data_IF_343247673062
#
_entry.id   IF_343247673062
#
_cell.length_a   1.000
_cell.length_b   1.000
_cell.length_c   1.000
_cell.angle_alpha   90.00
_cell.angle_beta   90.00
_cell.angle_gamma   90.00
#
_symmetry.space_group_name_H-M   'P 1'
#
loop_
_entity.id
_entity.type
_entity.pdbx_description
1 polymer ?
#
# COMPACT_ATOMS: atom_id res chain seq x y z
N UNK A 1 22.36 0.62 -10.12
CA UNK A 1 20.77 1.44 -10.46
C UNK A 1 20.08 -0.22 -9.63
N UNK A 2 19.55 0.36 -9.23
CA UNK A 2 18.53 0.02 -8.00
C UNK A 2 16.81 0.29 -8.77
N UNK A 3 16.65 -0.95 -9.42
CA UNK A 3 14.90 -1.24 -10.51
C UNK A 3 14.09 -1.19 -8.86
N UNK A 4 13.41 -0.41 -9.21
CA UNK A 4 12.08 -0.17 -8.26
C UNK A 4 11.10 -1.18 -8.70
N UNK A 5 10.14 -1.90 -7.97
CA UNK A 5 9.28 -2.40 -8.60
C UNK A 5 7.61 -2.34 -8.92
N UNK A 6 6.95 -2.60 -9.54
CA UNK A 6 5.70 -1.50 -9.81
C UNK A 6 5.16 -1.58 -8.68
N UNK A 7 5.18 -2.09 -7.67
CA UNK A 7 4.08 -2.18 -6.76
C UNK A 7 4.56 -0.84 -5.71
N UNK A 8 6.09 -0.74 -5.47
CA UNK A 8 6.67 -0.01 -5.02
C UNK A 8 6.94 1.53 -5.45
N UNK A 9 6.22 2.02 -7.07
CA UNK A 9 6.31 2.90 -7.92
C UNK A 9 4.74 3.14 -7.61
N UNK A 10 3.72 2.62 -7.49
CA UNK A 10 2.34 2.91 -7.56
C UNK A 10 1.90 3.10 -6.11
N UNK A 11 2.63 2.48 -4.84
CA UNK A 11 2.20 2.69 -3.80
C UNK A 11 2.89 4.01 -3.34
N UNK A 12 4.33 4.50 -3.31
CA UNK A 12 5.00 5.59 -3.19
C UNK A 12 3.91 6.37 -3.72
N UNK A 13 3.61 6.83 -5.59
CA UNK A 13 2.97 8.17 -6.04
C UNK A 13 1.72 7.72 -5.05
N UNK A 14 0.86 7.16 -5.27
CA UNK A 14 -0.42 7.06 -4.11
C UNK A 14 -0.56 7.71 -2.72
N UNK A 15 0.65 7.35 -2.09
CA UNK A 15 1.04 7.72 -1.00
C UNK A 15 1.20 8.90 -0.79
N UNK A 16 2.07 9.37 -1.94
CA UNK A 16 2.61 11.17 -1.91
C UNK A 16 1.46 11.89 -1.86
N UNK A 17 0.61 11.46 -3.07
CA UNK A 17 -0.70 12.18 -3.40
C UNK A 17 -1.50 12.20 -1.98
N UNK A 18 -1.84 11.71 -1.23
CA UNK A 18 -2.69 11.46 0.07
C UNK A 18 -1.59 12.50 1.20
N UNK A 19 -0.44 12.31 0.88
CA UNK A 19 0.38 13.55 1.73
C UNK A 19 0.42 14.53 1.67
N UNK A 20 0.09 14.73 0.09
CA UNK A 20 0.35 16.42 -0.40
C UNK A 20 -1.30 16.78 -0.20
N UNK A 21 -2.63 16.07 -0.25
CA UNK A 21 -3.44 16.35 0.28
C UNK A 21 -3.81 16.60 1.51
N UNK A 22 -2.84 16.04 2.47
CA UNK A 22 -3.37 16.58 4.19
C UNK A 22 -2.34 17.25 4.36
N UNK A 23 -1.40 18.04 3.24
CA UNK A 23 -0.47 19.02 3.91
C UNK A 23 0.68 18.41 5.04
N UNK A 24 0.69 16.86 4.77
CA UNK A 24 2.17 16.31 5.34
C UNK A 24 3.45 16.33 4.54
N UNK A 25 3.51 17.38 4.20
CA UNK A 25 4.71 18.18 2.80
C UNK A 25 6.42 17.69 3.78
N UNK A 26 6.12 17.97 5.12
CA UNK A 26 7.27 17.61 5.75
C UNK A 26 7.81 15.58 6.03
N UNK A 27 6.90 15.38 5.57
CA UNK A 27 6.94 13.71 5.69
C UNK A 27 7.99 13.00 5.12
N UNK A 28 9.32 12.74 5.40
CA UNK A 28 9.81 12.13 4.64
C UNK A 28 9.55 10.41 4.57
N UNK A 29 8.77 10.19 3.52
CA UNK A 29 8.13 8.97 3.19
C UNK A 29 9.15 7.77 2.90
N UNK A 30 8.87 6.59 3.58
CA UNK A 30 10.14 5.48 3.70
C UNK A 30 9.85 4.06 3.34
N UNK A 31 10.08 3.33 3.03
CA UNK A 31 9.68 2.28 3.51
C UNK A 31 9.13 1.40 5.29
N UNK A 32 9.94 2.04 6.23
CA UNK A 32 9.31 2.46 7.58
C UNK A 32 8.41 2.72 8.02
N UNK A 33 7.56 3.94 7.63
CA UNK A 33 6.64 5.00 7.65
C UNK A 33 5.38 4.25 7.57
N UNK A 34 5.20 4.28 8.52
CA UNK A 34 3.72 3.64 9.07
C UNK A 34 2.65 4.19 8.65
N UNK A 35 1.42 4.02 8.43
CA UNK A 35 0.14 4.31 7.58
C UNK A 35 -0.76 4.77 9.06
N UNK A 36 -0.75 4.18 9.98
CA UNK A 36 -1.64 5.01 11.17
C UNK A 36 -0.96 5.69 11.85
N UNK A 37 -0.29 5.38 12.52
CA UNK A 37 0.67 6.18 13.57
C UNK A 37 1.46 7.14 12.96
N UNK A 38 2.70 7.38 11.74
CA UNK A 38 3.28 8.58 11.53
C UNK A 38 2.20 8.94 10.03
N UNK A 39 1.58 8.78 9.10
CA UNK A 39 0.70 9.31 8.02
C UNK A 39 -0.29 9.82 8.88
N UNK A 40 -0.74 8.94 10.09
CA UNK A 40 -2.23 9.65 10.88
C UNK A 40 -3.45 8.97 9.85
N UNK A 41 -3.43 7.90 9.04
CA UNK A 41 -4.60 7.19 8.44
C UNK A 41 -5.44 6.68 9.25
N UNK A 42 -6.88 6.56 8.91
CA UNK A 42 -8.02 6.22 9.30
C UNK A 42 -8.77 4.98 8.48
N UNK A 43 -9.51 4.61 9.01
CA UNK A 43 -10.37 2.96 8.22
C UNK A 43 -10.67 3.82 6.74
N UNK A 44 -10.83 4.49 6.70
CA UNK A 44 -11.36 5.50 5.43
C UNK A 44 -10.37 6.23 4.16
N UNK A 45 -9.09 6.28 4.97
CA UNK A 45 -7.87 6.67 3.92
C UNK A 45 -7.14 5.10 3.78
N UNK A 46 -7.52 4.54 4.49
CA UNK A 46 -7.16 2.90 4.20
C UNK A 46 -7.62 2.24 2.92
N UNK A 47 -9.09 2.69 2.83
CA UNK A 47 -9.70 1.94 1.82
C UNK A 47 -9.68 2.80 0.65
N UNK A 48 -9.82 4.42 1.15
CA UNK A 48 -8.88 4.58 -0.01
C UNK A 48 -7.83 4.60 -1.08
N UNK A 49 -6.62 4.41 -0.12
CA UNK A 49 -5.57 3.51 -0.84
C UNK A 49 -5.73 2.39 -1.28
N UNK A 50 -6.09 1.31 -0.79
CA UNK A 50 -7.04 0.31 -1.72
C UNK A 50 -7.75 0.07 -2.77
N UNK A 51 -8.34 1.19 -2.96
CA UNK A 51 -9.43 1.57 -4.23
C UNK A 51 -8.16 1.99 -5.17
N UNK A 52 -7.36 3.30 -5.08
CA UNK A 52 -6.24 3.60 -5.78
C UNK A 52 -5.50 2.36 -6.49
N UNK A 53 -4.46 1.60 -5.33
CA UNK A 53 -3.84 0.71 -5.85
C UNK A 53 -5.03 -0.36 -6.50
N UNK A 54 -6.09 -0.66 -6.31
CA UNK A 54 -6.55 -1.73 -7.26
C UNK A 54 -7.11 -0.92 -8.96
N UNK A 55 -7.18 0.19 -8.78
CA UNK A 55 -7.11 0.76 -9.95
C UNK A 55 -5.61 1.03 -10.37
N UNK A 56 -5.14 1.05 -9.65
CA UNK A 56 -3.21 0.76 -10.59
C UNK A 56 -3.32 -0.51 -11.23
N UNK A 57 -3.78 -1.51 -10.87
CA UNK A 57 -3.52 -3.06 -11.08
C UNK A 57 -5.30 -3.60 -11.41
N UNK A 58 -5.48 -3.13 -12.70
CA UNK A 58 -7.23 -3.54 -12.85
C UNK A 58 -7.55 -4.80 -12.85
N UNK A 59 -6.18 -5.64 -13.61
CA UNK A 59 -6.29 -6.96 -14.44
C UNK A 59 -5.81 -7.71 -13.35
N UNK A 60 -5.44 -7.62 -11.73
CA UNK A 60 -5.30 -8.20 -10.16
C UNK A 60 -6.24 -8.07 -9.46
N UNK A 61 -6.63 -8.95 -9.23
CA UNK A 61 -7.39 -9.37 -8.01
C UNK A 61 -6.47 -9.01 -6.56
N UNK A 62 -6.43 -8.12 -5.85
CA UNK A 62 -5.67 -7.79 -4.66
C UNK A 62 -6.06 -8.06 -3.60
N UNK A 63 -6.19 -9.08 -2.47
CA UNK A 63 -7.16 -9.54 -1.45
C UNK A 63 -6.67 -8.33 0.00
N UNK A 64 -7.00 -7.00 -0.02
CA UNK A 64 -6.50 -6.19 0.62
C UNK A 64 -6.89 -6.49 1.98
N UNK A 65 -8.01 -7.09 2.15
CA UNK A 65 -8.24 -7.57 3.82
C UNK A 65 -7.34 -8.71 4.36
N UNK A 66 -6.24 -9.28 3.59
CA UNK A 66 -5.27 -9.92 4.25
C UNK A 66 -4.32 -9.18 4.53
N UNK A 67 -4.03 -8.10 4.43
CA UNK A 67 -3.07 -7.48 5.00
C UNK A 67 -3.10 -6.50 6.26
N UNK A 68 -4.68 -6.24 6.63
CA UNK A 68 -5.38 -5.97 7.92
C UNK A 68 -5.84 -6.65 8.56
N UNK A 69 -6.14 -7.89 8.05
CA UNK A 69 -6.48 -9.04 9.16
C UNK A 69 -5.33 -10.60 8.63
N UNK A 70 -5.06 -10.41 10.16
CA UNK A 70 -4.17 -11.60 10.41
C UNK A 70 -4.70 -12.60 11.35
N UNK A 71 -4.51 -13.83 11.14
CA UNK A 71 -5.57 -14.85 11.69
C UNK A 71 -6.79 -14.29 12.64
N UNK A 72 -7.64 -13.71 12.00
CA UNK A 72 -9.31 -13.07 12.06
C UNK A 72 -9.01 -12.33 13.44
N UNK A 73 -7.74 -11.47 13.51
CA UNK A 73 -7.72 -10.10 14.30
C UNK A 73 -6.88 -8.87 13.19
N UNK A 74 -7.34 -7.76 13.77
CA UNK A 74 -7.19 -6.74 13.10
C UNK A 74 -5.75 -6.25 13.33
N UNK A 75 -5.32 -5.91 11.91
CA UNK A 75 -3.50 -5.48 12.24
C UNK A 75 -3.52 -3.94 12.74
N UNK A 76 -3.04 -3.60 13.90
CA UNK A 76 -2.59 -2.58 14.59
C UNK A 76 -2.29 -1.09 13.41
N UNK A 77 -0.98 -1.30 13.05
CA UNK A 77 -0.58 -0.52 12.34
C UNK A 77 0.17 -1.54 11.14
N UNK A 78 -0.05 -0.98 9.68
CA UNK A 78 0.75 -1.24 8.26
C UNK A 78 1.95 -0.13 7.96
N UNK A 79 3.15 -1.38 7.34
CA UNK A 79 4.31 -0.14 6.92
C UNK A 79 4.35 0.50 5.61
N UNK A 80 4.64 1.50 4.81
CA UNK A 80 5.20 1.28 3.24
C UNK A 80 5.64 -0.08 2.91
N UNK A 81 6.60 -0.45 3.56
CA UNK A 81 7.34 -1.53 2.75
C UNK A 81 6.40 -2.86 2.92
N UNK A 82 5.46 -2.99 4.28
CA UNK A 82 4.82 -3.86 4.08
C UNK A 82 3.39 -4.27 2.94
N UNK A 83 2.98 -2.66 2.65
CA UNK A 83 2.04 -2.40 1.62
C UNK A 83 2.74 -2.88 0.09
N UNK A 84 3.69 -2.41 -0.03
CA UNK A 84 4.61 -2.90 -1.16
C UNK A 84 4.79 -4.47 -1.22
N UNK A 85 5.57 -4.60 -0.15
CA UNK A 85 5.35 -6.33 -0.22
C UNK A 85 4.62 -6.96 -0.35
N UNK A 86 3.71 -6.89 0.15
CA UNK A 86 1.62 -7.36 -0.28
C UNK A 86 1.34 -7.10 -1.75
N UNK A 87 1.47 -6.13 -2.10
CA UNK A 87 1.19 -5.99 -3.37
C UNK A 87 2.12 -6.48 -4.29
N UNK A 88 3.32 -6.58 -4.25
CA UNK A 88 4.39 -7.04 -5.10
C UNK A 88 4.14 -8.59 -5.08
N UNK A 89 3.60 -9.52 -4.56
CA UNK A 89 3.41 -10.78 -4.18
C UNK A 89 2.47 -11.18 -4.82
N UNK A 90 1.06 -10.36 -5.11
CA UNK A 90 -0.19 -10.43 -5.63
C UNK A 90 -0.33 -10.24 -6.69
N UNK A 91 0.69 -9.08 -7.47
CA UNK A 91 1.06 -8.91 -8.66
C UNK A 91 2.08 -9.93 -9.21
N UNK A 92 2.96 -10.41 -8.87
CA UNK A 92 3.36 -11.40 -9.14
C UNK A 92 2.84 -13.01 -9.04
N UNK A 93 1.94 -13.18 -8.57
CA UNK A 93 1.28 -14.82 -8.24
C UNK A 93 0.33 -15.05 -9.29
N UNK A 94 -0.71 -13.47 -9.88
CA UNK A 94 -1.18 -13.46 -10.95
C UNK A 94 -1.10 -13.63 -11.91
N UNK A 95 0.52 -13.83 -12.06
CA UNK A 95 1.12 -14.14 -13.74
C UNK A 95 1.59 -15.90 -13.20
N UNK A 96 0.31 -16.68 -12.57
CA UNK A 96 0.77 -18.10 -13.27
C UNK A 96 0.26 -18.18 -14.39
N UNK A 97 1.42 -18.37 -15.48
CA UNK A 97 1.07 -19.22 -16.61
C UNK A 97 0.44 -20.77 -16.31
N UNK A 98 -0.78 -20.79 -16.84
CA UNK A 98 -2.03 -22.09 -17.11
C UNK A 98 -1.02 -22.93 -18.42
#
# INVERSE_FOLDING_TARGET
MVTTSLAETAVYEILTEFAEEWGLDDLELTGSTTLKCDMGFESTDIMQLFLGLQEAFPSVKIPFQNLIMTDGKFVEDVTVQEVIAFVNREIAGSFSPA
#
